data_IF_307826851688
#
_entry.id   IF_307826851688
#
_cell.length_a   1.000
_cell.length_b   1.000
_cell.length_c   1.000
_cell.angle_alpha   90.00
_cell.angle_beta   90.00
_cell.angle_gamma   90.00
#
_symmetry.space_group_name_H-M   'P 1'
#
loop_
_entity.id
_entity.type
_entity.pdbx_description
1 polymer ?
#
# COMPACT_ATOMS: atom_id res chain seq x y z
N UNK A 1 24.27 -13.20 14.65
CA UNK A 1 22.91 -13.27 14.51
C UNK A 1 22.09 -12.03 14.06
N UNK A 2 21.44 -11.18 13.09
CA UNK A 2 20.81 -10.30 13.33
C UNK A 2 19.36 -10.61 13.47
N UNK A 3 18.73 -9.75 14.74
CA UNK A 3 17.80 -10.21 15.08
C UNK A 3 16.71 -9.85 13.85
N UNK A 4 15.65 -10.69 13.19
CA UNK A 4 15.00 -10.02 12.73
C UNK A 4 13.48 -9.18 13.71
N UNK A 5 13.67 -8.17 13.48
CA UNK A 5 12.64 -7.13 14.18
C UNK A 5 11.22 -6.75 13.16
N UNK A 6 10.91 -8.25 12.21
CA UNK A 6 10.41 -7.81 11.39
C UNK A 6 9.68 -9.28 10.85
N UNK A 7 8.19 -9.46 11.19
CA UNK A 7 7.57 -10.60 10.81
C UNK A 7 6.29 -10.98 9.93
N UNK A 8 6.03 -11.89 9.07
CA UNK A 8 5.29 -11.97 7.77
C UNK A 8 4.04 -12.52 9.24
N UNK A 9 2.72 -11.58 8.68
CA UNK A 9 1.64 -12.18 10.04
C UNK A 9 1.01 -12.96 8.43
N UNK A 10 1.25 -12.74 7.12
CA UNK A 10 0.36 -13.64 5.50
C UNK A 10 1.12 -12.81 5.03
N UNK A 11 1.19 -14.10 4.12
CA UNK A 11 1.88 -13.70 2.31
C UNK A 11 0.73 -14.48 1.42
N UNK A 12 0.37 -13.16 0.17
CA UNK A 12 -0.37 -13.99 -0.43
C UNK A 12 -0.24 -13.10 -2.03
N UNK A 13 -0.01 -13.20 -3.38
CA UNK A 13 0.41 -13.14 -4.73
C UNK A 13 1.34 -12.10 -4.40
N UNK A 14 2.32 -12.70 -3.86
CA UNK A 14 3.39 -11.78 -3.58
C UNK A 14 3.32 -10.41 -2.81
N UNK A 15 2.50 -10.05 -2.69
CA UNK A 15 2.06 -9.23 -1.18
C UNK A 15 2.53 -9.72 0.29
N UNK A 16 2.67 -8.76 0.90
CA UNK A 16 2.69 -9.44 2.75
C UNK A 16 2.75 -8.43 3.61
N UNK A 17 1.56 -8.69 4.36
CA UNK A 17 1.24 -8.01 5.58
C UNK A 17 2.44 -8.56 6.65
N UNK A 18 2.91 -7.64 7.20
CA UNK A 18 4.30 -7.47 8.23
C UNK A 18 3.68 -6.67 9.26
N UNK A 19 4.45 -7.35 10.38
CA UNK A 19 4.15 -7.07 12.16
C UNK A 19 5.62 -6.85 12.35
N UNK A 20 6.33 -5.45 12.77
CA UNK A 20 7.33 -4.90 13.29
C UNK A 20 7.22 -5.23 14.76
N UNK A 21 8.25 -5.83 15.18
CA UNK A 21 8.17 -5.78 16.81
C UNK A 21 8.57 -4.74 17.29
N UNK A 22 7.04 -4.32 18.46
CA UNK A 22 6.93 -2.90 19.17
C UNK A 22 7.45 -3.22 20.65
N UNK A 23 8.66 -2.34 20.96
CA UNK A 23 8.59 -1.87 22.29
C UNK A 23 7.58 -1.47 22.93
N UNK A 24 7.16 -1.34 23.71
CA UNK A 24 6.57 -0.80 24.83
C UNK A 24 6.75 -0.52 26.42
N UNK A 25 6.99 0.57 26.95
CA UNK A 25 7.57 1.65 27.76
C UNK A 25 6.11 2.36 29.20
N UNK A 26 6.21 2.80 29.82
CA UNK A 26 5.82 3.54 30.43
C UNK A 26 5.40 5.16 29.60
N UNK A 27 6.65 5.35 28.86
CA UNK A 27 6.51 6.56 28.11
C UNK A 27 5.55 6.29 26.26
N UNK A 28 5.46 4.97 25.95
CA UNK A 28 4.16 4.70 24.81
C UNK A 28 5.45 3.52 24.02
N UNK A 29 5.31 3.58 23.00
CA UNK A 29 5.24 2.63 22.09
C UNK A 29 6.74 3.29 21.41
N UNK A 30 7.35 2.16 20.63
CA UNK A 30 8.97 2.11 20.20
C UNK A 30 8.72 1.00 18.91
N UNK A 31 8.96 1.15 17.54
CA UNK A 31 9.17 0.49 16.70
C UNK A 31 10.00 1.02 15.41
N UNK A 32 10.77 0.09 14.84
CA UNK A 32 11.20 0.05 13.70
C UNK A 32 10.23 -0.39 12.77
N UNK A 33 9.65 0.23 11.78
CA UNK A 33 8.70 0.03 10.80
C UNK A 33 8.86 -1.41 9.69
N UNK A 34 10.41 -1.32 9.16
CA UNK A 34 11.22 -1.97 8.58
C UNK A 34 12.14 -1.81 8.27
N UNK A 35 13.46 -1.94 8.14
CA UNK A 35 14.72 -2.01 7.20
C UNK A 35 14.62 -2.70 6.09
N UNK A 36 15.95 -2.50 5.64
CA UNK A 36 16.26 -3.02 4.21
C UNK A 36 16.79 -4.75 4.36
N UNK A 37 17.58 -4.74 5.48
CA UNK A 37 17.94 -6.12 5.79
C UNK A 37 17.07 -6.89 5.99
N UNK A 38 15.82 -6.50 6.99
CA UNK A 38 14.78 -7.38 6.91
C UNK A 38 14.16 -7.60 6.25
N UNK A 39 13.29 -6.49 5.39
CA UNK A 39 13.31 -7.23 4.09
C UNK A 39 13.73 -8.29 3.35
N UNK A 40 14.76 -7.62 3.26
CA UNK A 40 15.57 -8.97 2.03
C UNK A 40 15.92 -10.03 3.09
N UNK A 41 15.96 -10.17 4.10
CA UNK A 41 15.88 -11.48 4.95
C UNK A 41 14.75 -12.42 5.20
N UNK A 42 13.65 -11.52 4.93
CA UNK A 42 12.41 -12.00 4.57
C UNK A 42 11.95 -12.87 3.40
N UNK A 43 13.28 -12.85 2.41
CA UNK A 43 13.24 -12.64 0.82
C UNK A 43 11.99 -11.89 0.10
N UNK A 44 11.75 -10.71 0.56
CA UNK A 44 10.93 -9.69 0.20
C UNK A 44 12.21 -9.00 -1.03
N UNK A 45 11.98 -8.38 -1.85
CA UNK A 45 12.76 -7.66 -2.62
C UNK A 45 12.84 -6.60 -2.80
N UNK A 46 13.94 -5.35 -2.41
CA UNK A 46 14.31 -4.23 -1.76
C UNK A 46 15.57 -3.78 -2.85
N UNK A 47 15.39 -2.57 -3.58
CA UNK A 47 16.45 -1.99 -3.97
C UNK A 47 17.45 -0.85 -3.03
N UNK A 48 18.73 -0.33 -3.27
CA UNK A 48 19.30 0.16 -2.53
C UNK A 48 19.04 1.66 -2.43
N UNK A 49 18.13 1.88 -3.89
CA UNK A 49 17.43 3.41 -3.51
C UNK A 49 15.94 3.30 -3.02
N UNK A 50 15.48 4.62 -2.27
CA UNK A 50 14.26 4.69 -1.52
C UNK A 50 14.05 6.16 -1.75
N UNK A 51 12.14 6.54 -1.57
CA UNK A 51 11.85 7.04 -2.15
C UNK A 51 10.34 7.32 -0.89
N UNK A 52 10.34 8.24 0.04
CA UNK A 52 9.68 8.52 0.92
C UNK A 52 8.34 9.17 0.81
N UNK A 53 7.61 9.09 0.68
CA UNK A 53 6.16 9.09 0.56
C UNK A 53 4.95 9.82 1.42
N UNK A 54 4.60 11.01 1.89
CA UNK A 54 4.13 11.35 2.79
C UNK A 54 2.26 11.89 1.83
N UNK A 55 1.11 10.58 2.78
CA UNK A 55 -0.20 11.60 1.99
C UNK A 55 -1.01 11.38 3.23
N UNK A 56 -1.34 12.67 3.48
CA UNK A 56 -3.00 13.15 4.65
C UNK A 56 -4.00 13.19 3.26
N UNK A 57 -5.08 12.39 4.29
CA UNK A 57 -6.75 12.58 3.61
C UNK A 57 -7.59 12.88 4.48
N UNK A 58 -7.97 13.88 4.04
CA UNK A 58 -9.01 14.60 4.63
C UNK A 58 -10.31 13.55 5.62
N UNK A 59 -10.97 13.18 4.18
CA UNK A 59 -12.36 12.19 4.42
C UNK A 59 -12.27 11.14 4.31
N UNK A 60 -13.04 10.09 4.97
CA UNK A 60 -12.89 8.64 5.08
C UNK A 60 -14.04 8.47 3.66
N UNK A 61 -13.95 7.35 3.64
CA UNK A 61 -14.32 7.09 2.09
C UNK A 61 -13.75 7.53 0.81
N UNK A 62 -12.46 8.11 1.35
CA UNK A 62 -11.90 8.49 -0.26
C UNK A 62 -10.69 7.99 -0.88
N UNK A 63 -11.19 6.98 -1.68
CA UNK A 63 -10.20 6.06 -2.71
C UNK A 63 -9.10 6.40 -3.41
N UNK A 64 -8.08 6.48 -3.51
CA UNK A 64 -6.71 6.86 -3.84
C UNK A 64 -5.83 5.79 -4.80
N UNK A 65 -5.86 6.38 -6.45
CA UNK A 65 -5.36 4.87 -7.01
C UNK A 65 -6.72 4.36 -7.91
N UNK A 66 -6.13 2.73 -8.26
CA UNK A 66 -4.96 2.21 -8.05
C UNK A 66 -3.93 2.56 -9.32
N UNK A 67 -2.69 3.15 -8.68
CA UNK A 67 -1.82 3.75 -9.32
C UNK A 67 -0.05 2.87 -9.48
N UNK A 68 0.64 2.67 -10.45
CA UNK A 68 2.00 1.75 -10.58
C UNK A 68 2.36 2.82 -11.74
N UNK A 69 3.92 2.27 -11.56
CA UNK A 69 5.07 3.13 -12.61
C UNK A 69 5.30 1.90 -13.98
N UNK A 70 5.27 1.95 -15.39
CA UNK A 70 5.51 1.15 -15.98
C UNK A 70 7.09 1.07 -16.33
N UNK A 71 7.77 2.08 -16.77
CA UNK A 71 9.14 2.38 -16.22
C UNK A 71 9.72 2.35 -14.83
N UNK A 72 10.77 1.84 -14.45
CA UNK A 72 11.50 1.74 -12.72
C UNK A 72 10.26 1.32 -12.12
N UNK A 73 9.74 0.17 -12.05
CA UNK A 73 8.87 -0.27 -11.34
C UNK A 73 9.28 -0.13 -10.00
N UNK A 74 8.23 0.26 -8.76
CA UNK A 74 8.15 0.43 -7.48
C UNK A 74 7.75 -0.78 -6.85
N UNK A 75 8.94 -1.61 -5.95
CA UNK A 75 8.38 -1.97 -4.88
C UNK A 75 7.91 -1.06 -3.38
N UNK A 76 6.64 -1.44 -2.66
CA UNK A 76 6.38 -0.33 -1.48
C UNK A 76 5.91 -1.14 -0.71
N UNK A 77 6.68 -0.64 0.67
CA UNK A 77 6.23 -0.74 1.91
C UNK A 77 5.50 0.25 2.37
N UNK A 78 3.99 0.02 2.89
CA UNK A 78 3.04 1.14 3.46
C UNK A 78 2.98 1.04 4.62
N UNK A 79 2.57 1.74 5.40
CA UNK A 79 2.38 1.86 7.04
C UNK A 79 0.78 3.02 7.57
N UNK A 80 0.01 2.95 7.61
CA UNK A 80 -1.12 4.22 8.59
C UNK A 80 -0.12 4.74 9.85
N UNK A 81 -0.42 6.45 9.55
CA UNK A 81 0.49 6.60 10.45
C UNK A 81 -0.34 7.06 11.76
N UNK A 82 -1.57 7.64 11.30
CA UNK A 82 -2.75 8.02 11.73
C UNK A 82 -3.86 7.75 11.12
N UNK A 83 -5.38 7.22 11.87
CA UNK A 83 -6.05 6.35 11.53
C UNK A 83 -6.18 5.22 11.25
N UNK A 84 -6.95 5.08 9.95
CA UNK A 84 -6.84 3.98 9.32
C UNK A 84 -7.15 3.89 7.85
N UNK A 85 -6.73 2.69 6.81
CA UNK A 85 -6.99 2.82 5.41
C UNK A 85 -7.21 1.41 5.41
N UNK A 86 -7.65 0.69 4.38
CA UNK A 86 -7.41 -1.01 3.50
C UNK A 86 -6.82 -0.40 2.25
N UNK A 87 -5.79 -0.71 1.80
CA UNK A 87 -4.08 -0.80 1.25
C UNK A 87 -4.75 -2.18 0.59
N UNK A 88 -4.45 -1.40 -0.80
CA UNK A 88 -4.96 -3.09 -1.76
C UNK A 88 -3.80 -2.55 -2.28
N UNK A 89 -3.23 -3.89 -2.86
CA UNK A 89 -1.96 -4.56 -3.93
C UNK A 89 -2.64 -5.23 -5.19
N UNK A 90 -2.48 -4.68 -6.15
CA UNK A 90 -3.38 -5.46 -7.49
C UNK A 90 -2.47 -5.80 -8.35
N UNK A 91 -2.54 -7.07 -8.65
CA UNK A 91 -1.25 -7.86 -9.96
C UNK A 91 -1.68 -7.11 -11.42
N UNK A 92 -0.59 -6.51 -11.97
CA UNK A 92 -0.58 -6.21 -13.51
C UNK A 92 -0.20 -6.64 -14.35
N UNK A 93 0.52 -7.68 -14.10
CA UNK A 93 1.27 -8.51 -15.43
C UNK A 93 0.76 -9.97 -15.22
N UNK A 94 1.27 -10.73 -15.83
CA UNK A 94 1.50 -12.18 -16.23
C UNK A 94 0.04 -13.16 -15.46
N UNK A 95 0.32 -13.97 -15.02
CA UNK A 95 -0.83 -14.89 -15.32
C UNK A 95 -1.98 -14.22 -13.85
N UNK A 96 -1.49 -13.60 -13.00
CA UNK A 96 -2.19 -13.13 -11.87
C UNK A 96 -3.30 -11.69 -11.98
N UNK A 97 -2.63 -11.31 -13.25
CA UNK A 97 -3.29 -9.93 -13.34
C UNK A 97 -4.86 -9.87 -13.53
N UNK A 98 -4.84 -8.92 -12.87
CA UNK A 98 -6.06 -8.12 -11.71
C UNK A 98 -6.73 -8.98 -11.17
N UNK A 99 -5.99 -9.84 -10.19
CA UNK A 99 -6.25 -10.25 -9.18
C UNK A 99 -5.94 -9.64 -7.63
N UNK A 100 -6.12 -8.98 -6.76
CA UNK A 100 -5.57 -8.00 -5.78
C UNK A 100 -5.32 -8.99 -4.31
N UNK A 101 -4.70 -7.98 -3.58
CA UNK A 101 -4.82 -8.78 -2.09
C UNK A 101 -4.59 -7.04 -1.13
N UNK A 102 -5.93 -7.41 -0.29
CA UNK A 102 -6.00 -6.05 0.25
C UNK A 102 -6.01 -6.27 1.80
N UNK A 103 -5.56 -5.06 2.67
CA UNK A 103 -5.28 -5.33 4.48
C UNK A 103 -5.92 -3.91 4.76
N UNK A 104 -6.31 -4.06 5.91
CA UNK A 104 -6.86 -3.08 7.01
C UNK A 104 -5.21 -2.54 7.38
N UNK A 105 -4.89 -1.40 7.34
CA UNK A 105 -3.40 -0.71 8.05
C UNK A 105 -4.09 0.56 9.29
N UNK A 106 -3.58 0.01 10.45
CA UNK A 106 -4.22 1.15 11.48
C UNK A 106 -3.05 1.70 12.35
N UNK A 107 -3.32 2.96 12.21
CA UNK A 107 -2.40 3.41 13.25
C UNK A 107 -1.58 3.02 14.35
N UNK A 108 -2.57 2.45 14.98
CA UNK A 108 -2.78 1.45 16.78
C UNK A 108 -1.96 0.62 16.42
N UNK A 109 -2.68 -0.41 15.07
CA UNK A 109 -2.06 -2.01 15.07
C UNK A 109 -0.06 -1.83 14.55
N UNK A 110 0.20 -0.92 13.99
CA UNK A 110 1.35 -0.60 13.32
C UNK A 110 2.04 -1.49 12.46
N UNK A 111 0.94 -2.35 11.65
CA UNK A 111 0.88 -3.15 10.40
C UNK A 111 1.52 -2.19 8.95
N UNK A 112 2.31 -3.45 8.36
CA UNK A 112 3.07 -2.75 7.03
C UNK A 112 2.65 -3.47 6.14
N UNK A 113 2.38 -3.10 5.36
CA UNK A 113 1.93 -3.65 3.71
C UNK A 113 3.35 -3.53 2.86
N UNK A 114 3.82 -4.76 2.68
CA UNK A 114 4.85 -4.98 1.29
C UNK A 114 4.27 -5.26 0.17
N UNK A 115 4.33 -4.64 -0.88
CA UNK A 115 3.73 -4.55 -2.08
C UNK A 115 5.01 -4.71 -3.20
N UNK A 116 5.01 -5.91 -4.40
CA UNK A 116 6.34 -6.15 -5.00
C UNK A 116 6.19 -5.39 -6.29
N UNK A 117 7.36 -5.02 -6.90
CA UNK A 117 7.16 -4.61 -8.07
C UNK A 117 5.92 -5.38 -9.51
N UNK A 118 5.62 -4.88 -10.17
CA UNK A 118 4.30 -4.79 -10.88
C UNK A 118 3.48 -5.19 -10.35
N UNK A 119 3.03 -4.48 -9.42
CA UNK A 119 1.76 -4.12 -8.86
C UNK A 119 1.30 -3.27 -8.74
N UNK A 120 -0.06 -2.23 -9.17
CA UNK A 120 -0.73 -1.13 -9.17
C UNK A 120 -1.11 -1.12 -7.19
N UNK A 121 -0.60 0.28 -6.64
CA UNK A 121 -1.46 0.48 -5.52
C UNK A 121 -2.78 1.55 -5.12
N UNK A 122 -3.71 0.98 -4.52
CA UNK A 122 -4.82 1.97 -4.12
C UNK A 122 -5.02 1.74 -2.72
N UNK A 123 -5.92 2.93 -2.16
CA UNK A 123 -6.42 2.25 -0.60
C UNK A 123 -7.80 3.30 -0.68
N UNK A 124 -8.32 2.86 0.20
CA UNK A 124 -9.38 4.00 0.66
C UNK A 124 -9.33 4.23 1.97
N UNK A 125 -9.61 5.38 2.53
CA UNK A 125 -9.72 6.22 3.66
C UNK A 125 -10.70 5.03 4.99
N UNK A 126 -10.67 4.61 6.13
CA UNK A 126 -11.37 4.43 7.14
C UNK A 126 -12.17 5.13 8.14
N UNK A 127 -11.22 6.50 8.14
CA UNK A 127 -11.82 7.14 9.00
C UNK A 127 -10.89 8.84 8.49
N UNK A 128 -11.52 9.56 8.85
CA UNK A 128 -11.14 11.23 8.51
C UNK A 128 -10.02 11.71 8.73
N UNK A 129 -9.12 12.44 7.99
CA UNK A 129 -7.85 12.66 8.62
C UNK A 129 -7.26 11.96 8.69
N UNK A 130 -7.07 10.66 8.21
CA UNK A 130 -5.84 9.03 7.89
C UNK A 130 -4.62 9.90 6.93
N UNK A 131 -3.63 9.32 7.66
CA UNK A 131 -2.09 10.23 6.68
C UNK A 131 -1.79 8.48 7.10
N UNK A 132 -1.04 8.50 5.63
CA UNK A 132 -0.20 6.82 5.69
C UNK A 132 1.08 7.40 4.96
N UNK A 133 2.14 6.75 5.42
CA UNK A 133 3.39 6.95 4.89
C UNK A 133 3.41 5.54 3.53
N UNK A 134 4.73 5.62 3.09
CA UNK A 134 4.91 5.06 2.04
C UNK A 134 6.47 5.22 1.36
N UNK A 135 7.28 3.96 1.34
CA UNK A 135 8.07 3.60 0.44
C UNK A 135 8.57 3.15 -0.59
N UNK A 136 8.93 3.68 -1.31
CA UNK A 136 9.42 3.05 -2.70
C UNK A 136 10.73 2.76 -3.36
N UNK A 137 10.90 1.48 -3.91
CA UNK A 137 12.27 1.34 -3.52
C UNK A 137 12.91 1.74 -5.37
N UNK A 138 12.38 2.61 -5.61
CA UNK A 138 12.42 3.35 -6.71
C UNK A 138 11.83 5.32 -6.82
N UNK A 139 12.27 5.70 -7.20
CA UNK A 139 12.30 7.01 -7.54
C UNK A 139 10.41 7.52 -8.16
N UNK A 140 10.08 8.12 -8.18
CA UNK A 140 8.31 8.59 -8.87
C UNK A 140 9.29 9.01 -10.38
N UNK A 141 8.68 8.85 -11.62
CA UNK A 141 8.65 9.21 -12.90
C UNK A 141 7.48 9.58 -13.26
N UNK A 142 7.28 10.57 -13.39
CA UNK A 142 5.77 11.38 -13.82
C UNK A 142 5.37 10.42 -15.14
N UNK A 143 6.38 10.56 -16.27
CA UNK A 143 6.28 10.19 -17.65
C UNK A 143 5.93 8.76 -17.93
N UNK A 144 6.25 7.76 -16.74
CA UNK A 144 5.64 6.53 -16.49
C UNK A 144 4.60 5.95 -15.98
N UNK A 145 4.03 6.98 -14.97
CA UNK A 145 3.30 6.82 -13.40
C UNK A 145 2.09 6.67 -14.32
N UNK A 146 1.45 5.71 -14.23
CA UNK A 146 -0.19 5.39 -14.62
C UNK A 146 -1.05 4.91 -14.24
N UNK A 147 -2.03 5.12 -13.92
CA UNK A 147 -3.46 4.95 -13.13
C UNK A 147 -4.07 3.60 -13.43
N UNK A 148 -5.05 2.17 -13.37
CA UNK A 148 -6.34 1.94 -13.12
C UNK A 148 -7.20 1.82 -13.12
N UNK A 149 -8.31 1.86 -13.58
CA UNK A 149 -9.93 2.06 -13.29
C UNK A 149 -10.33 1.07 -11.76
N UNK A 150 -10.57 2.16 -11.00
CA UNK A 150 -10.53 1.80 -9.85
C UNK A 150 -11.71 1.22 -9.46
N UNK A 151 -12.84 0.66 -10.05
CA UNK A 151 -14.53 0.62 -9.87
C UNK A 151 -14.14 -1.14 -10.46
N UNK A 152 -13.01 -1.30 -11.50
CA UNK A 152 -13.26 -2.26 -12.46
C UNK A 152 -13.16 -4.04 -12.14
N UNK A 153 -12.06 -4.24 -10.94
CA UNK A 153 -11.70 -5.15 -11.03
C UNK A 153 -12.41 -6.12 -9.75
N UNK A 154 -13.05 -5.62 -9.25
CA UNK A 154 -14.08 -6.19 -8.30
C UNK A 154 -13.34 -6.04 -6.96
N UNK A 155 -13.07 -4.98 -6.53
CA UNK A 155 -12.53 -4.44 -5.31
C UNK A 155 -13.46 -4.09 -4.45
N UNK A 156 -13.70 -5.11 -3.32
CA UNK A 156 -14.58 -4.45 -2.48
C UNK A 156 -14.20 -3.17 -1.83
N UNK A 157 -14.23 -1.86 -1.92
CA UNK A 157 -13.31 -0.56 -1.42
C UNK A 157 -14.72 -0.31 -0.13
N UNK A 158 -16.13 -0.70 -0.26
CA UNK A 158 -16.64 -0.30 1.06
C UNK A 158 -16.17 -1.30 2.37
N UNK A 159 -15.30 -2.31 2.39
CA UNK A 159 -14.93 -2.88 2.93
C UNK A 159 -15.80 -4.03 3.90
N UNK A 160 -16.45 -4.71 3.54
CA UNK A 160 -17.55 -5.13 3.96
C UNK A 160 -19.32 -4.29 4.37
N UNK A 161 -19.29 -2.81 3.70
CA UNK A 161 -19.82 -1.52 3.85
C UNK A 161 -19.56 -1.05 5.28
N UNK A 162 -18.03 -1.24 5.40
CA UNK A 162 -17.79 -0.17 7.30
C UNK A 162 -17.60 0.97 6.15
N UNK A 163 -17.72 1.84 5.50
CA UNK A 163 -17.21 2.50 4.49
C UNK A 163 -18.08 2.79 3.64
N UNK A 164 -18.75 4.36 3.20
CA UNK A 164 -19.41 4.46 1.57
C UNK A 164 -18.30 5.54 1.10
N UNK A 165 -17.88 4.97 -0.25
CA UNK A 165 -16.68 5.45 -1.17
C UNK A 165 -17.35 6.85 -1.14
N UNK A 166 -16.56 7.88 -1.42
CA UNK A 166 -16.82 8.80 -2.15
C UNK A 166 -16.27 9.33 -3.50
N UNK A 167 -16.95 8.76 -4.33
CA UNK A 167 -16.94 8.97 -5.63
C UNK A 167 -16.82 10.52 -6.32
N UNK A 168 -16.90 11.68 -5.26
CA UNK A 168 -17.03 12.93 -5.69
C UNK A 168 -15.94 13.47 -5.46
N UNK A 169 -14.86 12.96 -4.53
CA UNK A 169 -13.47 12.62 -4.50
C UNK A 169 -12.21 12.29 -5.09
N UNK A 170 -12.77 11.56 -5.64
CA UNK A 170 -12.13 10.92 -7.02
C UNK A 170 -11.11 12.26 -7.90
N UNK A 171 -9.78 11.90 -7.98
CA UNK A 171 -9.02 12.98 -9.06
C UNK A 171 -9.71 12.80 -10.67
N UNK A 172 -9.44 13.50 -11.35
CA UNK A 172 -9.26 13.36 -12.87
C UNK A 172 -8.68 12.20 -13.16
N UNK A 173 -7.57 12.00 -12.87
CA UNK A 173 -6.38 11.02 -13.14
C UNK A 173 -7.31 9.47 -12.94
N UNK A 174 -8.02 9.19 -11.52
CA UNK A 174 -8.55 8.02 -10.92
C UNK A 174 -9.55 7.68 -12.02
N UNK A 175 -10.49 8.53 -12.09
CA UNK A 175 -11.92 9.08 -12.53
C UNK A 175 -11.64 8.20 -14.14
N UNK A 176 -10.71 8.75 -14.81
CA UNK A 176 -10.83 8.74 -16.01
C UNK A 176 -9.55 7.60 -16.50
N UNK A 177 -9.36 6.83 -15.38
CA UNK A 177 -8.17 5.77 -16.03
C UNK A 177 -8.56 4.26 -16.66
N UNK A 178 -7.60 4.28 -17.23
CA UNK A 178 -8.15 3.25 -18.48
C UNK A 178 -8.44 1.85 -17.77
N UNK A 179 -9.04 0.87 -18.25
CA UNK A 179 -9.56 -0.59 -17.57
C UNK A 179 -7.84 -1.17 -17.67
N UNK A 180 -7.81 -1.77 -16.72
CA UNK A 180 -6.56 -3.36 -16.36
C UNK A 180 -6.33 -3.81 -17.92
N UNK A 181 -7.71 -3.76 -18.52
CA UNK A 181 -6.94 -4.68 -19.78
C UNK A 181 -6.33 -4.00 -20.98
N UNK A 182 -6.07 -2.71 -20.68
CA UNK A 182 -5.40 -2.03 -21.68
C UNK A 182 -4.01 -1.78 -20.87
N UNK A 183 -3.63 -2.58 -19.65
CA UNK A 183 -2.18 -2.16 -19.50
C UNK A 183 -0.95 -3.34 -19.02
#
# INVERSE_FOLDING_TARGET
>A
MEVIDLNIIERNLGCALLSPKVVKDIRGKFTVPFSISDLRSLGLEWNDTYQLNHSFTNEKGTVRGPNYQELFPQAKVIRCVKGSLYSVGICIKGENKGRYVGYILTAVGMEVMYIPRGYAHGFVTLEDNTELEYITDNQYCYETAKSIKWDEIGIDWTVGGCVEVREDLLSDKNRNAPSIKFC
#
